data_IF_754357013066
#
_entry.id   IF_754357013066
#
_cell.length_a   1.000
_cell.length_b   1.000
_cell.length_c   1.000
_cell.angle_alpha   90.00
_cell.angle_beta   90.00
_cell.angle_gamma   90.00
#
_symmetry.space_group_name_H-M   'P 1'
#
loop_
_entity.id
_entity.type
_entity.pdbx_description
1 polymer ?
#
# COMPACT_ATOMS: atom_id res chain seq x y z
N UNK A 1 -51.25 12.62 -53.82
CA UNK A 1 -52.07 12.84 -52.53
C UNK A 1 -50.61 12.44 -51.54
N UNK A 2 -50.05 13.44 -50.67
CA UNK A 2 -49.12 13.46 -49.59
C UNK A 2 -49.82 12.94 -48.57
N UNK A 3 -49.85 11.83 -47.98
CA UNK A 3 -50.25 11.71 -46.07
C UNK A 3 -49.73 12.43 -45.29
N UNK A 4 -50.12 13.41 -44.57
CA UNK A 4 -49.71 13.62 -43.50
C UNK A 4 -49.32 13.04 -42.13
N UNK A 5 -47.90 12.79 -41.89
CA UNK A 5 -47.14 11.77 -40.93
C UNK A 5 -47.69 12.82 -39.65
N UNK A 6 -48.57 12.32 -39.24
CA UNK A 6 -48.99 12.77 -37.37
C UNK A 6 -47.75 12.22 -36.56
N UNK A 7 -47.20 13.27 -36.48
CA UNK A 7 -46.03 13.02 -35.11
C UNK A 7 -46.03 13.11 -34.08
N UNK A 8 -46.48 12.13 -33.13
CA UNK A 8 -46.98 12.29 -31.98
C UNK A 8 -46.56 13.45 -30.99
N UNK A 9 -46.68 14.40 -30.62
CA UNK A 9 -46.61 15.16 -29.35
C UNK A 9 -46.12 14.75 -28.26
N UNK A 10 -44.86 14.60 -27.81
CA UNK A 10 -44.80 14.45 -25.84
C UNK A 10 -45.37 15.22 -25.20
N UNK A 11 -45.72 14.38 -24.60
CA UNK A 11 -46.89 15.14 -23.14
C UNK A 11 -45.67 15.14 -22.26
N UNK A 12 -45.98 16.73 -21.42
CA UNK A 12 -45.28 17.18 -20.16
C UNK A 12 -44.88 15.89 -18.81
N UNK A 13 -46.12 15.24 -18.90
CA UNK A 13 -46.62 14.34 -17.98
C UNK A 13 -45.35 13.20 -18.40
N UNK A 14 -45.65 12.73 -19.70
CA UNK A 14 -44.70 11.68 -19.68
C UNK A 14 -43.64 11.51 -19.96
N UNK A 15 -42.82 13.23 -20.22
CA UNK A 15 -41.53 13.48 -19.82
C UNK A 15 -41.07 13.57 -18.49
N UNK A 16 -42.11 14.05 -17.48
CA UNK A 16 -41.77 13.76 -16.08
C UNK A 16 -41.44 12.30 -15.34
N UNK A 17 -42.78 11.21 -16.29
CA UNK A 17 -42.65 10.17 -15.45
C UNK A 17 -41.40 9.40 -15.65
N UNK A 18 -40.80 10.01 -17.03
CA UNK A 18 -39.47 8.88 -17.29
C UNK A 18 -38.12 9.57 -16.29
N UNK A 19 -38.44 10.59 -16.38
CA UNK A 19 -37.00 11.92 -15.48
C UNK A 19 -37.20 11.28 -13.79
N UNK A 20 -37.90 10.59 -13.48
CA UNK A 20 -38.28 10.59 -11.72
C UNK A 20 -38.00 8.70 -12.33
N UNK A 21 -38.24 8.22 -13.17
CA UNK A 21 -37.82 6.59 -12.89
C UNK A 21 -36.62 6.73 -12.95
N UNK A 22 -35.63 7.31 -14.14
CA UNK A 22 -34.56 7.57 -14.26
C UNK A 22 -33.56 8.23 -13.04
N UNK A 23 -33.96 9.33 -11.94
CA UNK A 23 -33.50 10.12 -10.71
C UNK A 23 -33.89 8.44 -9.60
N UNK A 24 -34.66 7.48 -9.53
CA UNK A 24 -34.98 6.48 -8.63
C UNK A 24 -33.67 5.44 -8.92
N UNK A 25 -33.69 4.86 -10.09
CA UNK A 25 -32.85 4.18 -10.74
C UNK A 25 -31.24 4.50 -10.39
N UNK A 26 -30.92 5.89 -10.42
CA UNK A 26 -29.85 6.37 -10.40
C UNK A 26 -29.27 6.59 -8.90
N UNK A 27 -30.39 7.05 -8.26
CA UNK A 27 -30.03 6.75 -6.62
C UNK A 27 -30.11 5.53 -6.08
N UNK A 28 -30.18 4.45 -6.93
CA UNK A 28 -29.73 3.06 -6.20
C UNK A 28 -28.77 2.58 -6.51
N UNK A 29 -28.22 3.13 -8.02
CA UNK A 29 -26.58 2.82 -8.30
C UNK A 29 -25.76 3.59 -7.91
N UNK A 30 -26.05 4.73 -7.75
CA UNK A 30 -24.81 5.66 -7.40
C UNK A 30 -24.17 5.57 -6.18
N UNK A 31 -24.64 4.62 -4.76
CA UNK A 31 -24.04 4.31 -3.83
C UNK A 31 -23.02 2.90 -3.96
N UNK A 32 -24.14 1.81 -4.88
CA UNK A 32 -23.36 0.78 -4.97
C UNK A 32 -21.93 1.15 -5.89
N UNK A 33 -22.13 2.23 -6.76
CA UNK A 33 -20.88 2.32 -8.01
C UNK A 33 -19.73 3.14 -7.58
N UNK A 34 -20.12 3.75 -6.02
CA UNK A 34 -19.43 4.32 -5.00
C UNK A 34 -18.06 3.06 -4.66
N UNK A 35 -19.17 1.89 -4.04
CA UNK A 35 -18.22 0.92 -3.29
C UNK A 35 -17.58 0.07 -4.35
N UNK A 36 -18.14 -0.23 -5.56
CA UNK A 36 -17.54 -0.58 -6.88
C UNK A 36 -16.02 -0.17 -7.11
N UNK A 37 -16.23 1.11 -7.02
CA UNK A 37 -15.10 1.90 -7.58
C UNK A 37 -13.96 2.13 -6.47
N UNK A 38 -14.21 2.11 -5.03
CA UNK A 38 -13.25 2.29 -3.68
C UNK A 38 -12.58 0.29 -3.53
N UNK A 39 -13.45 -0.74 -4.35
CA UNK A 39 -13.13 -2.10 -3.94
C UNK A 39 -12.09 -2.50 -5.27
N UNK A 40 -12.07 -1.74 -6.34
CA UNK A 40 -11.66 -1.60 -7.58
C UNK A 40 -9.77 -0.74 -7.44
N UNK A 41 -9.99 0.21 -6.89
CA UNK A 41 -8.96 1.00 -5.87
C UNK A 41 -8.38 0.04 -5.07
N UNK A 42 -8.72 -0.62 -4.26
CA UNK A 42 -7.94 -1.74 -3.15
C UNK A 42 -7.60 -2.83 -3.94
N UNK A 43 -8.21 -3.20 -4.68
CA UNK A 43 -7.41 -4.24 -5.73
C UNK A 43 -6.70 -4.06 -6.56
N UNK A 44 -6.35 -3.13 -6.99
CA UNK A 44 -5.12 -2.30 -8.04
C UNK A 44 -4.16 -2.02 -6.58
N UNK A 45 -4.42 -1.58 -5.44
CA UNK A 45 -3.36 -1.41 -4.77
C UNK A 45 -2.85 -3.04 -4.51
N UNK A 46 -3.42 -3.75 -4.28
CA UNK A 46 -2.84 -5.41 -4.36
C UNK A 46 -2.19 -5.78 -4.93
N UNK A 47 -2.93 -5.60 -6.22
CA UNK A 47 -1.85 -5.94 -7.27
C UNK A 47 -0.62 -5.17 -7.16
N UNK A 48 -0.27 -3.53 -6.87
CA UNK A 48 1.21 -2.79 -7.01
C UNK A 48 1.77 -3.89 -6.26
N UNK A 49 1.62 -3.87 -4.48
CA UNK A 49 2.42 -4.51 -3.68
C UNK A 49 2.86 -6.12 -3.89
N UNK A 50 2.08 -6.73 -4.72
CA UNK A 50 2.28 -7.68 -5.64
C UNK A 50 3.36 -8.02 -7.06
N UNK A 51 3.70 -6.90 -7.69
CA UNK A 51 4.34 -6.62 -8.25
C UNK A 51 5.79 -6.00 -7.22
N UNK A 52 6.05 -5.55 -6.91
CA UNK A 52 7.35 -5.42 -5.82
C UNK A 52 7.25 -6.67 -5.18
N UNK A 53 6.51 -6.94 -4.22
CA UNK A 53 7.30 -8.48 -4.43
C UNK A 53 7.72 -9.87 -5.13
N UNK A 54 7.17 -9.56 -5.64
CA UNK A 54 8.22 -10.20 -7.53
C UNK A 54 9.33 -9.19 -7.46
N UNK A 55 9.09 -8.10 -8.16
CA UNK A 55 10.60 -7.46 -7.74
C UNK A 55 11.23 -7.87 -6.20
N UNK A 56 10.98 -7.80 -5.29
CA UNK A 56 11.88 -8.49 -4.10
C UNK A 56 12.69 -9.55 -3.99
N UNK A 57 11.12 -10.26 -4.84
CA UNK A 57 12.18 -11.94 -4.74
C UNK A 57 13.21 -12.03 -6.32
N UNK A 58 13.16 -11.34 -6.82
CA UNK A 58 14.26 -10.78 -8.24
C UNK A 58 15.40 -10.73 -8.04
N UNK A 59 15.44 -9.69 -7.41
CA UNK A 59 16.36 -8.64 -6.58
C UNK A 59 17.07 -9.50 -5.57
N UNK A 60 16.37 -10.07 -4.70
CA UNK A 60 16.92 -10.94 -3.53
C UNK A 60 17.90 -12.53 -4.42
N UNK A 61 17.16 -12.94 -5.49
CA UNK A 61 17.88 -13.89 -6.65
C UNK A 61 19.54 -13.49 -6.73
N UNK A 62 19.50 -12.21 -7.26
CA UNK A 62 20.25 -11.49 -7.65
C UNK A 62 21.80 -11.10 -7.03
N UNK A 63 21.28 -10.85 -5.90
CA UNK A 63 22.03 -10.15 -4.59
C UNK A 63 22.11 -11.13 -3.77
N UNK A 64 22.42 -12.02 -3.60
CA UNK A 64 22.93 -13.30 -2.29
C UNK A 64 21.46 -13.41 -1.26
N UNK A 65 20.29 -13.53 -1.77
CA UNK A 65 19.30 -13.56 -0.79
C UNK A 65 19.30 -12.35 0.11
N UNK A 66 19.54 -11.15 -0.69
CA UNK A 66 19.45 -9.80 0.36
C UNK A 66 18.19 -8.90 0.38
N UNK A 67 17.95 -8.76 1.05
CA UNK A 67 16.74 -7.61 1.20
C UNK A 67 17.09 -6.41 0.51
N UNK A 68 16.42 -5.15 -0.28
CA UNK A 68 16.50 -4.24 -0.47
C UNK A 68 16.42 -3.37 0.63
N UNK A 69 17.89 -2.47 0.21
CA UNK A 69 18.05 -1.55 1.15
C UNK A 69 16.87 -0.42 1.59
N UNK A 70 16.92 0.38 2.74
CA UNK A 70 16.35 1.62 3.00
C UNK A 70 17.75 2.49 3.72
N UNK A 71 17.22 3.90 3.27
CA UNK A 71 18.22 4.52 3.49
C UNK A 71 17.78 6.13 3.70
N UNK A 72 17.69 6.71 4.97
CA UNK A 72 17.07 8.19 5.26
C UNK A 72 18.63 8.84 4.93
N UNK A 73 19.32 9.24 4.41
CA UNK A 73 20.16 9.96 4.03
C UNK A 73 20.26 9.97 1.80
N UNK A 74 20.49 11.21 1.80
CA UNK A 74 20.93 11.95 0.45
C UNK A 74 21.86 11.43 -0.38
N UNK A 75 21.89 10.61 -1.40
CA UNK A 75 23.03 9.83 -1.85
C UNK A 75 22.85 7.79 -1.61
N UNK A 76 22.06 7.72 -0.83
CA UNK A 76 21.77 6.27 -1.03
C UNK A 76 20.69 5.84 -1.66
N UNK A 77 20.95 4.50 -2.09
CA UNK A 77 19.48 3.68 -2.93
C UNK A 77 18.52 3.02 -2.29
N UNK A 78 17.61 4.18 -1.83
CA UNK A 78 16.31 2.72 -1.12
C UNK A 78 15.92 2.25 -2.04
N UNK A 79 14.76 0.81 -1.45
CA UNK A 79 14.28 0.01 -1.88
C UNK A 79 13.90 0.33 -3.05
N UNK A 80 13.54 1.67 -3.76
CA UNK A 80 12.53 1.90 -4.30
C UNK A 80 13.66 2.01 -5.94
N UNK A 81 14.45 2.48 -5.66
CA UNK A 81 15.52 2.50 -6.75
C UNK A 81 16.48 0.84 -7.23
N UNK A 82 16.17 0.68 -5.80
CA UNK A 82 16.87 -1.40 -6.33
C UNK A 82 16.12 -1.82 -6.95
N UNK A 83 14.57 -1.95 -6.88
CA UNK A 83 13.42 -2.62 -7.07
C UNK A 83 13.26 -2.42 -8.51
N UNK A 84 13.70 -1.13 -9.31
CA UNK A 84 13.16 -0.18 -10.50
C UNK A 84 13.45 -0.92 -11.38
N UNK A 85 14.53 -1.44 -11.42
CA UNK A 85 15.09 -2.18 -12.84
C UNK A 85 14.01 -3.55 -13.05
N UNK A 86 13.67 -4.31 -11.95
CA UNK A 86 12.67 -5.49 -12.30
C UNK A 86 11.20 -5.14 -12.43
N UNK A 87 10.81 -3.78 -11.49
CA UNK A 87 9.75 -3.21 -12.53
C UNK A 87 9.44 -2.59 -13.63
N UNK A 88 10.79 -2.28 -14.52
CA UNK A 88 11.21 -1.78 -15.82
C UNK A 88 10.56 -0.03 -15.49
N UNK A 89 11.03 0.43 -14.10
CA UNK A 89 10.39 1.82 -13.88
C UNK A 89 11.75 2.62 -14.55
N UNK A 90 11.59 3.92 -14.88
CA UNK A 90 12.30 4.66 -14.80
C UNK A 90 12.30 5.66 -13.83
N UNK A 91 13.56 5.58 -13.05
CA UNK A 91 14.06 6.61 -11.99
C UNK A 91 14.24 7.90 -12.43
N UNK A 92 14.15 8.78 -12.25
CA UNK A 92 15.01 10.29 -12.15
C UNK A 92 15.10 10.43 -10.76
N UNK A 93 16.00 11.43 -10.42
CA UNK A 93 16.10 11.94 -8.71
C UNK A 93 15.06 12.57 -8.36
N UNK A 94 13.81 13.05 -9.25
CA UNK A 94 12.86 13.93 -8.50
C UNK A 94 12.10 13.53 -9.25
N UNK A 95 11.74 12.82 -9.98
CA UNK A 95 10.45 12.21 -10.27
C UNK A 95 10.51 10.64 -10.24
N UNK A 96 9.88 9.66 -9.91
CA UNK A 96 9.42 8.52 -10.53
C UNK A 96 8.60 8.67 -11.67
N UNK A 97 9.68 8.40 -13.18
CA UNK A 97 8.95 8.71 -14.30
C UNK A 97 7.75 7.90 -14.43
N UNK A 98 6.94 8.31 -14.72
CA UNK A 98 5.77 8.08 -15.13
C UNK A 98 5.46 6.97 -15.42
N UNK A 99 6.40 6.01 -15.98
CA UNK A 99 6.09 4.84 -16.45
C UNK A 99 5.31 3.74 -15.52
N UNK A 100 5.40 3.75 -14.42
CA UNK A 100 4.75 2.30 -13.15
C UNK A 100 3.59 3.25 -12.37
N UNK A 101 2.60 3.49 -11.84
CA UNK A 101 1.99 3.50 -11.00
C UNK A 101 1.99 2.57 -10.03
N UNK A 102 3.23 1.99 -9.96
CA UNK A 102 3.09 0.19 -9.17
C UNK A 102 3.64 0.79 -7.71
N UNK A 103 4.42 2.12 -7.72
CA UNK A 103 4.82 2.94 -6.15
C UNK A 103 4.05 3.79 -5.61
N UNK A 104 2.26 4.18 -6.66
CA UNK A 104 1.48 4.98 -6.07
C UNK A 104 0.39 4.17 -5.49
N UNK A 105 0.21 4.24 -4.49
CA UNK A 105 -2.01 3.80 -4.26
C UNK A 105 -2.70 4.46 -5.09
N UNK A 106 -3.73 3.60 -5.76
CA UNK A 106 -4.60 4.65 -6.77
C UNK A 106 -5.58 5.50 -5.72
N UNK A 107 -5.33 5.68 -4.62
CA UNK A 107 -6.19 6.44 -3.54
C UNK A 107 -5.89 7.54 -3.65
N UNK A 108 -4.43 7.70 -3.54
CA UNK A 108 -3.20 8.68 -3.49
C UNK A 108 -3.95 9.98 -4.28
N UNK A 109 -4.32 11.10 -3.40
CA UNK A 109 -4.16 12.23 -4.43
C UNK A 109 -3.31 12.97 -5.72
N UNK A 110 -3.84 13.19 -6.55
CA UNK A 110 -2.79 13.97 -7.72
C UNK A 110 -2.28 14.59 -6.56
N UNK A 111 -1.21 15.31 -6.90
CA UNK A 111 -0.22 16.31 -6.57
C UNK A 111 -0.01 16.45 -5.19
N UNK A 112 0.09 15.04 -4.62
CA UNK A 112 0.06 14.88 -2.87
C UNK A 112 1.89 15.29 -2.69
N UNK A 113 2.45 15.21 -3.80
CA UNK A 113 4.44 15.59 -3.08
C UNK A 113 4.95 13.91 -3.41
N UNK A 114 4.05 12.85 -3.22
CA UNK A 114 4.34 11.83 -2.90
C UNK A 114 5.17 10.90 -3.84
N UNK A 115 6.57 10.06 -3.75
CA UNK A 115 6.93 9.53 -5.25
C UNK A 115 6.53 8.06 -4.75
N UNK A 116 5.78 7.42 -3.86
CA UNK A 116 5.66 5.97 -2.95
C UNK A 116 4.76 6.23 -2.01
N UNK A 117 3.67 4.94 -2.52
CA UNK A 117 2.74 4.79 -1.24
C UNK A 117 2.76 3.47 0.08
N UNK A 118 4.11 2.99 -0.52
CA UNK A 118 4.48 1.88 0.64
C UNK A 118 5.69 2.32 1.27
N UNK A 119 5.94 1.79 2.10
CA UNK A 119 7.17 1.59 3.07
C UNK A 119 7.24 0.22 3.38
N UNK A 120 8.73 0.14 3.47
CA UNK A 120 9.45 -1.66 4.16
C UNK A 120 9.17 -1.18 5.81
N UNK A 121 9.01 -2.75 6.14
CA UNK A 121 9.07 -3.02 7.65
C UNK A 121 10.66 -2.74 8.28
N UNK A 122 11.00 -2.05 9.24
CA UNK A 122 12.39 -1.52 9.99
C UNK A 122 12.84 -2.46 9.79
N UNK A 123 12.75 -3.90 10.69
CA UNK A 123 12.99 -4.59 11.25
C UNK A 123 13.73 -6.00 9.75
N UNK A 124 13.62 -5.37 9.08
CA UNK A 124 13.52 -6.00 7.44
C UNK A 124 14.85 -5.26 6.72
N UNK A 125 15.49 -3.94 7.38
CA UNK A 125 16.54 -3.11 6.42
C UNK A 125 17.85 -4.08 6.82
N UNK A 126 18.48 -3.54 5.27
CA UNK A 126 19.97 -4.25 5.62
C UNK A 126 20.26 -2.11 6.11
N UNK A 127 20.22 -1.72 6.66
CA UNK A 127 20.68 -0.39 7.51
C UNK A 127 22.34 -0.70 7.55
N UNK A 128 22.93 -0.04 6.80
CA UNK A 128 24.59 0.29 6.22
C UNK A 128 25.13 1.18 7.87
N UNK A 129 24.05 2.10 8.82
CA UNK A 129 24.32 3.56 9.24
C UNK A 129 23.61 2.94 10.41
N UNK A 130 22.99 2.37 11.02
CA UNK A 130 22.26 2.64 12.10
C UNK A 130 23.29 1.89 13.42
N UNK A 131 24.18 2.78 14.08
CA UNK A 131 24.51 1.97 15.62
C UNK A 131 23.78 1.03 16.47
N UNK A 132 21.93 1.27 16.34
CA UNK A 132 21.71 1.05 17.75
C UNK A 132 19.96 0.17 17.30
N UNK A 133 20.42 -0.90 16.12
CA UNK A 133 19.75 -2.00 15.93
C UNK A 133 20.41 -3.07 16.58
N UNK A 134 19.62 -4.18 17.56
CA UNK A 134 20.28 -5.64 17.23
C UNK A 134 19.98 -6.22 15.94
N UNK A 135 21.30 -6.39 15.65
CA UNK A 135 21.01 -7.27 14.14
C UNK A 135 20.42 -7.38 13.03
N UNK A 136 20.07 -5.90 12.01
CA UNK A 136 19.52 -5.91 11.11
C UNK A 136 18.97 -7.09 10.32
N UNK A 137 17.71 -7.79 9.62
CA UNK A 137 17.60 -9.10 9.19
C UNK A 137 18.09 -8.49 7.52
N UNK A 138 19.37 -9.01 7.15
CA UNK A 138 19.76 -8.76 5.84
C UNK A 138 19.18 -9.50 4.83
N UNK A 139 18.83 -10.64 5.08
CA UNK A 139 18.12 -11.82 4.21
C UNK A 139 16.87 -12.56 4.27
N UNK A 140 16.46 -12.60 3.13
CA UNK A 140 15.09 -13.32 3.47
C UNK A 140 15.36 -14.61 4.20
N UNK A 141 16.12 -15.71 4.28
CA UNK A 141 16.26 -16.78 4.84
C UNK A 141 16.86 -16.62 6.43
N UNK A 142 17.07 -15.71 6.99
CA UNK A 142 17.35 -15.14 8.41
C UNK A 142 15.94 -14.68 9.20
N UNK A 143 15.13 -14.97 8.03
CA UNK A 143 13.37 -14.56 8.22
C UNK A 143 12.81 -15.93 8.95
N UNK A 144 12.51 -16.05 10.40
CA UNK A 144 11.84 -18.09 10.67
C UNK A 144 10.69 -18.30 10.09
N UNK A 145 9.79 -17.10 9.72
CA UNK A 145 8.71 -17.35 8.67
C UNK A 145 8.24 -16.26 7.99
N UNK A 146 8.55 -16.50 6.63
CA UNK A 146 8.39 -15.61 5.89
C UNK A 146 6.76 -15.14 5.51
N UNK A 147 5.94 -15.98 5.34
CA UNK A 147 4.71 -16.56 5.46
C UNK A 147 3.99 -15.57 6.30
N UNK A 148 4.46 -15.11 7.97
CA UNK A 148 3.98 -14.65 8.81
C UNK A 148 4.46 -13.00 8.90
N UNK A 149 5.11 -12.66 8.28
CA UNK A 149 6.59 -11.72 8.48
C UNK A 149 6.02 -10.56 7.53
N UNK A 150 5.50 -9.21 8.01
CA UNK A 150 5.25 -8.40 6.96
C UNK A 150 6.21 -7.27 5.81
N UNK A 151 6.53 -7.65 5.08
CA UNK A 151 7.77 -7.09 4.07
C UNK A 151 7.40 -5.45 4.45
N UNK A 152 5.99 -5.17 3.17
CA UNK A 152 5.71 -3.61 2.72
C UNK A 152 4.22 -3.82 3.38
N UNK A 153 4.03 -1.98 3.85
CA UNK A 153 2.23 -1.81 4.06
C UNK A 153 2.52 -0.71 3.13
N UNK A 154 1.25 -0.03 3.23
CA UNK A 154 0.96 1.20 3.00
C UNK A 154 1.21 2.14 4.09
N UNK A 155 2.31 3.33 3.18
CA UNK A 155 2.63 4.37 4.46
C UNK A 155 2.10 4.91 4.40
N UNK A 156 1.62 5.85 6.03
CA UNK A 156 0.66 7.44 6.19
C UNK A 156 1.07 8.22 5.51
N UNK A 157 0.18 9.10 5.16
CA UNK A 157 0.29 10.53 5.04
C UNK A 157 1.18 11.40 5.33
N UNK A 158 1.55 10.86 6.88
CA UNK A 158 2.28 12.06 7.90
C UNK A 158 4.21 11.48 7.33
N UNK A 159 4.33 10.66 6.77
CA UNK A 159 5.37 10.02 6.27
C UNK A 159 5.36 10.96 4.85
N UNK A 160 5.86 11.82 4.55
CA UNK A 160 6.24 12.16 3.49
C UNK A 160 8.06 12.08 2.98
N UNK A 161 7.46 10.54 2.10
CA UNK A 161 9.26 10.39 1.29
C UNK A 161 9.89 9.66 2.31
N UNK A 162 9.63 8.90 3.50
CA UNK A 162 10.34 7.57 4.03
C UNK A 162 9.95 7.02 3.68
N UNK A 163 10.53 5.93 3.50
CA UNK A 163 10.05 4.45 2.36
C UNK A 163 10.48 3.44 3.58
N UNK A 164 10.41 3.65 4.80
CA UNK A 164 10.18 2.18 5.49
C UNK A 164 9.37 2.87 6.81
N UNK A 165 8.35 2.41 7.50
CA UNK A 165 8.05 2.48 8.71
C UNK A 165 8.13 1.85 10.03
N UNK A 166 8.79 2.49 10.98
CA UNK A 166 9.09 2.32 12.15
C UNK A 166 8.26 1.70 13.07
N UNK A 167 8.01 0.38 13.64
CA UNK A 167 7.52 0.25 14.57
C UNK A 167 8.42 0.35 15.78
N UNK A 168 7.91 1.57 16.10
CA UNK A 168 8.78 2.17 17.38
C UNK A 168 8.20 2.06 18.76
N UNK A 169 9.44 1.51 19.52
CA UNK A 169 9.75 1.55 20.60
C UNK A 169 11.40 1.53 20.82
N UNK A 170 11.31 2.06 19.68
CA UNK A 170 12.99 2.00 19.36
C UNK A 170 13.41 2.94 20.56
N UNK A 171 14.30 2.52 21.52
CA UNK A 171 14.68 2.95 22.87
C UNK A 171 15.31 4.59 22.88
N UNK A 172 15.19 5.16 22.12
CA UNK A 172 15.72 6.71 21.93
C UNK A 172 15.03 7.53 23.44
N UNK A 173 13.97 7.27 23.74
CA UNK A 173 12.89 7.47 24.78
C UNK A 173 12.55 6.75 25.62
N UNK A 174 12.77 5.32 25.30
CA UNK A 174 12.02 4.18 26.50
C UNK A 174 10.67 3.69 26.50
N UNK A 175 9.89 4.45 25.30
CA UNK A 175 8.68 4.10 24.75
C UNK A 175 8.74 2.29 24.23
N UNK A 176 8.11 1.38 24.97
CA UNK A 176 7.82 0.14 24.16
C UNK A 176 7.24 0.53 23.29
N UNK A 177 7.10 -0.67 21.90
CA UNK A 177 5.79 -0.96 20.76
C UNK A 177 4.71 -0.41 21.33
N UNK A 178 3.81 0.19 20.13
CA UNK A 178 2.34 1.26 20.44
C UNK A 178 1.89 0.80 19.53
N UNK A 179 0.72 -0.09 19.19
CA UNK A 179 0.14 0.12 17.68
C UNK A 179 -0.16 1.31 18.10
N UNK A 180 -0.19 2.36 18.95
CA UNK A 180 -0.74 3.78 18.39
C UNK A 180 0.30 4.71 17.57
N UNK A 181 1.64 4.21 17.64
CA UNK A 181 2.40 4.77 16.91
C UNK A 181 2.78 4.14 15.50
N UNK A 182 2.28 2.66 15.55
CA UNK A 182 1.59 2.19 14.30
C UNK A 182 0.91 2.78 13.35
N UNK A 183 0.09 3.55 14.05
CA UNK A 183 -1.44 4.08 13.35
C UNK A 183 -0.44 5.35 12.77
N UNK A 184 0.63 5.71 13.34
CA UNK A 184 0.79 7.42 12.61
C UNK A 184 1.63 6.65 11.27
N UNK A 185 2.47 5.55 11.56
CA UNK A 185 3.41 5.35 10.29
C UNK A 185 2.86 4.38 8.84
N UNK A 186 1.18 3.83 9.33
CA UNK A 186 0.67 2.71 8.71
C UNK A 186 -0.97 3.36 8.41
N UNK A 187 -0.92 3.25 7.13
CA UNK A 187 -2.16 3.77 6.51
C UNK A 187 -3.31 2.78 7.18
N UNK A 188 -3.91 2.08 7.83
CA UNK A 188 -4.60 0.91 8.73
C UNK A 188 -6.02 0.78 7.68
N UNK A 189 -6.69 1.92 7.10
CA UNK A 189 -8.37 2.14 7.10
C UNK A 189 -7.79 2.64 5.49
N UNK A 190 -7.03 2.74 5.08
CA UNK A 190 -6.71 2.88 3.64
C UNK A 190 -8.16 2.55 2.40
N UNK A 191 -8.34 1.14 2.65
CA UNK A 191 -9.49 0.60 1.76
C UNK A 191 -10.25 -0.18 2.22
N UNK A 192 -11.48 1.03 2.77
CA UNK A 192 -12.34 0.16 3.36
C UNK A 192 -12.49 -0.52 4.33
N UNK A 193 -11.69 0.62 5.51
CA UNK A 193 -11.17 0.10 6.83
C UNK A 193 -10.54 -0.52 6.84
N UNK A 194 -9.77 -1.21 5.84
CA UNK A 194 -8.67 -2.19 5.82
C UNK A 194 -7.31 -1.68 5.31
N UNK A 195 -5.90 -2.00 5.50
CA UNK A 195 -5.01 -1.94 4.98
C UNK A 195 -4.21 -3.13 3.94
N UNK A 196 -2.97 -3.11 3.47
CA UNK A 196 -3.01 -3.94 2.26
C UNK A 196 -1.47 -4.63 2.75
N UNK A 197 -1.34 -5.29 2.99
CA UNK A 197 0.03 -6.09 3.30
C UNK A 197 0.66 -7.32 2.45
N UNK A 198 2.27 -6.71 2.21
CA UNK A 198 2.39 -7.82 1.54
C UNK A 198 3.44 -8.14 2.13
N UNK A 199 3.98 -9.77 2.39
CA UNK A 199 4.15 -10.56 3.12
C UNK A 199 5.84 -10.40 2.78
N UNK A 200 6.58 -11.63 3.37
CA UNK A 200 8.29 -11.41 2.88
C UNK A 200 8.17 -12.80 2.17
N UNK A 201 7.16 -13.43 1.77
CA UNK A 201 7.20 -14.71 1.09
C UNK A 201 6.28 -14.27 -0.42
N UNK A 202 5.97 -13.17 -0.34
CA UNK A 202 5.38 -12.40 -1.93
C UNK A 202 3.70 -12.63 -1.89
N UNK A 203 3.07 -13.25 -0.52
CA UNK A 203 1.84 -13.27 -0.63
C UNK A 203 1.34 -11.91 -0.46
N UNK A 204 0.02 -11.35 -0.83
CA UNK A 204 -0.43 -10.25 -0.35
C UNK A 204 -2.00 -9.98 0.49
N UNK A 205 -1.86 -9.81 1.34
CA UNK A 205 -3.33 -9.86 2.29
C UNK A 205 -3.60 -8.41 2.93
N UNK A 206 -5.06 -8.10 2.38
CA UNK A 206 -5.62 -6.88 2.91
C UNK A 206 -6.99 -7.47 4.13
N UNK A 207 -5.84 -6.83 5.47
CA UNK A 207 -6.18 -7.08 6.79
C UNK A 207 -6.86 -5.32 7.43
N UNK A 208 -8.18 -5.96 8.27
CA UNK A 208 -8.60 -4.97 8.87
C UNK A 208 -7.74 -4.72 10.25
N UNK A 209 -8.15 -3.42 10.65
CA UNK A 209 -7.22 -2.57 11.68
C UNK A 209 -7.11 -3.55 13.03
N UNK A 210 -8.43 -4.12 13.02
CA UNK A 210 -8.88 -4.64 14.51
C UNK A 210 -8.20 -6.26 14.86
N UNK A 211 -7.56 -6.94 13.36
CA UNK A 211 -6.98 -8.26 13.16
C UNK A 211 -6.12 -8.16 13.25
N UNK A 212 -5.12 -6.29 12.94
CA UNK A 212 -3.97 -5.76 13.24
C UNK A 212 -3.46 -5.92 14.59
N UNK A 213 -4.33 -5.02 14.91
CA UNK A 213 -4.22 -4.48 16.14
C UNK A 213 -2.70 -4.97 17.76
N UNK A 214 -4.06 -6.74 17.94
CA UNK A 214 -3.60 -7.71 18.50
C UNK A 214 -1.97 -8.05 18.41
N UNK A 215 -1.93 -8.48 17.29
CA UNK A 215 -0.83 -9.05 16.36
C UNK A 215 0.74 -8.18 16.46
N UNK A 216 0.22 -6.97 16.49
CA UNK A 216 1.44 -5.65 16.99
C UNK A 216 2.44 -5.98 18.25
N UNK A 217 1.29 -6.89 20.01
CA UNK A 217 1.60 -7.10 20.94
C UNK A 217 2.04 -8.28 21.38
N UNK A 218 1.52 -8.73 20.94
CA UNK A 218 1.61 -10.60 21.30
C UNK A 218 2.62 -10.92 20.89
N UNK A 219 3.29 -11.38 21.85
CA UNK A 219 4.32 -12.65 21.62
C UNK A 219 4.18 -13.68 21.23
N UNK A 220 5.49 -14.22 20.49
CA UNK A 220 5.43 -15.28 19.30
C UNK A 220 4.74 -14.69 18.17
N UNK A 221 3.78 -13.67 18.15
CA UNK A 221 4.18 -13.22 16.64
C UNK A 221 4.28 -12.75 15.73
N UNK A 222 4.77 -13.23 14.89
CA UNK A 222 6.05 -12.23 13.68
C UNK A 222 5.22 -11.70 12.89
N UNK A 223 4.29 -10.93 12.95
CA UNK A 223 3.70 -10.02 12.27
C UNK A 223 4.58 -8.88 11.57
N UNK A 224 4.76 -8.49 12.47
CA UNK A 224 5.84 -7.10 12.07
C UNK A 224 7.27 -7.87 12.96
N UNK A 225 7.29 -8.35 14.09
CA UNK A 225 8.81 -8.36 14.33
C UNK A 225 9.45 -10.13 14.03
N UNK A 226 9.89 -10.08 13.24
CA UNK A 226 10.76 -11.39 12.47
C UNK A 226 10.80 -12.77 13.75
N UNK A 227 11.60 -12.51 14.73
CA UNK A 227 12.08 -13.40 15.86
C UNK A 227 10.46 -13.54 16.45
N UNK A 228 9.34 -12.63 16.86
CA UNK A 228 8.28 -12.95 17.35
C UNK A 228 8.56 -11.85 18.97
N UNK A 229 9.42 -11.69 18.74
CA UNK A 229 9.48 -10.35 20.64
C UNK A 229 8.86 -9.04 20.16
N UNK A 230 7.85 -8.74 20.37
CA UNK A 230 7.50 -7.00 20.11
C UNK A 230 8.23 -6.39 21.56
#
# INVERSE_FOLDING_TARGET
MVRPKFSRAFTLIELLVVIAIIAILAAMLLPALGRAKQLAKATHCQSNLKQLGFAGVMYSGDFDDRLPASVHMAGNISWVASLAPYLRAKISATSLGSATNTYLCPIEKPGSGRLYSYAVNDFLLNMVTAPANPTPIARRSQVPSASDTVWMTESSELLLNEDHFHFAGRAVDGAGYSPDIFLTQVMVQRHLGAATYLFLDGHVQRVKWQHVRPKLTETGVRFIHPDGNP
#
